data_IF_705075050085
#
_entry.id   IF_705075050085
#
_cell.length_a   1.000
_cell.length_b   1.000
_cell.length_c   1.000
_cell.angle_alpha   90.00
_cell.angle_beta   90.00
_cell.angle_gamma   90.00
#
_symmetry.space_group_name_H-M   'P 1'
#
loop_
_entity.id
_entity.type
_entity.pdbx_description
1 polymer ?
#
# COMPACT_ATOMS: atom_id res chain seq x y z
N UNK A 1 -39.35 -17.15 16.39
CA UNK A 1 -39.55 -16.20 15.69
C UNK A 1 -38.26 -15.72 15.85
N UNK A 2 -37.87 -15.10 17.08
CA UNK A 2 -37.18 -14.72 17.39
C UNK A 2 -35.24 -14.99 17.36
N UNK A 3 -35.34 -16.27 17.12
CA UNK A 3 -34.42 -17.30 16.98
C UNK A 3 -33.95 -17.30 15.82
N UNK A 4 -34.82 -17.43 14.83
CA UNK A 4 -34.47 -17.25 13.40
C UNK A 4 -34.13 -15.56 12.58
N UNK A 5 -34.41 -15.02 13.68
CA UNK A 5 -33.74 -13.65 12.99
C UNK A 5 -32.09 -13.43 13.62
N UNK A 6 -32.34 -13.61 14.69
CA UNK A 6 -31.08 -13.58 15.11
C UNK A 6 -29.73 -14.62 13.98
N UNK A 7 -30.22 -15.55 14.04
CA UNK A 7 -29.46 -16.44 12.84
C UNK A 7 -29.24 -15.96 11.73
N UNK A 8 -29.93 -15.07 11.16
CA UNK A 8 -30.02 -14.52 10.18
C UNK A 8 -28.99 -13.34 9.92
N UNK A 9 -28.97 -12.27 10.97
CA UNK A 9 -28.69 -11.42 11.17
C UNK A 9 -26.77 -11.95 11.36
N UNK A 10 -26.76 -12.60 12.44
CA UNK A 10 -25.41 -13.40 12.41
C UNK A 10 -24.59 -14.30 10.91
N UNK A 11 -25.18 -14.73 10.34
CA UNK A 11 -24.87 -14.85 8.65
C UNK A 11 -24.97 -13.62 8.12
N UNK A 12 -25.36 -12.94 8.10
CA UNK A 12 -25.21 -11.56 7.02
C UNK A 12 -24.11 -10.36 7.69
N UNK A 13 -23.79 -10.77 9.06
CA UNK A 13 -22.48 -10.21 9.54
C UNK A 13 -21.36 -10.77 9.67
N UNK A 14 -21.10 -12.40 9.23
CA UNK A 14 -20.22 -13.19 9.38
C UNK A 14 -19.96 -12.46 7.87
N UNK A 15 -20.83 -13.13 6.99
CA UNK A 15 -20.80 -13.11 5.42
C UNK A 15 -20.22 -11.73 4.91
N UNK A 16 -20.44 -10.37 5.38
CA UNK A 16 -19.92 -9.22 5.18
C UNK A 16 -18.45 -8.97 5.66
N UNK A 17 -17.93 -9.71 7.18
CA UNK A 17 -16.42 -9.24 7.39
C UNK A 17 -16.05 -10.36 6.28
N UNK A 18 -16.24 -11.59 6.07
CA UNK A 18 -15.75 -12.56 4.68
C UNK A 18 -15.21 -11.11 3.49
N UNK A 19 -16.45 -11.00 3.06
CA UNK A 19 -16.14 -10.14 2.05
C UNK A 19 -15.65 -8.66 1.96
N UNK A 20 -15.04 -8.13 3.35
CA UNK A 20 -14.03 -7.68 3.42
C UNK A 20 -13.02 -7.70 3.41
N UNK A 21 -12.29 -8.94 4.06
CA UNK A 21 -11.47 -9.80 3.94
C UNK A 21 -10.85 -9.88 3.19
N UNK A 22 -11.43 -10.64 2.24
CA UNK A 22 -11.10 -10.89 0.57
C UNK A 22 -11.23 -9.51 -0.20
N UNK A 23 -11.93 -8.82 -0.01
CA UNK A 23 -11.61 -7.63 -0.52
C UNK A 23 -10.23 -6.91 -0.51
N UNK A 24 -10.02 -7.05 1.05
CA UNK A 24 -8.78 -6.36 1.43
C UNK A 24 -7.79 -7.20 0.83
N UNK A 25 -7.79 -8.29 0.79
CA UNK A 25 -6.64 -9.30 0.57
C UNK A 25 -6.36 -9.19 -1.07
N UNK A 26 -7.33 -8.97 -1.91
CA UNK A 26 -7.27 -8.62 -3.52
C UNK A 26 -6.27 -7.04 -3.61
N UNK A 27 -6.99 -6.28 -2.70
CA UNK A 27 -6.16 -5.14 -2.79
C UNK A 27 -4.58 -5.07 -2.88
N UNK A 28 -4.40 -6.19 -1.62
CA UNK A 28 -2.49 -5.99 -1.46
C UNK A 28 -2.27 -6.52 -2.15
N UNK A 29 -2.36 -7.50 -3.39
CA UNK A 29 -1.89 -8.60 -4.61
C UNK A 29 -1.42 -7.84 -5.38
N UNK A 30 -1.53 -6.87 -5.45
CA UNK A 30 -1.51 -5.66 -6.41
C UNK A 30 -0.21 -4.84 -6.13
N UNK A 31 0.95 -5.03 -5.57
CA UNK A 31 2.09 -4.32 -4.63
C UNK A 31 3.30 -5.02 -5.25
N UNK A 32 4.15 -4.40 -5.74
CA UNK A 32 5.66 -5.02 -6.49
C UNK A 32 6.65 -4.66 -4.97
N UNK A 33 7.40 -5.40 -4.63
CA UNK A 33 8.34 -4.85 -3.89
C UNK A 33 9.67 -4.32 -4.42
N UNK A 34 9.90 -3.20 -3.71
CA UNK A 34 11.39 -2.15 -3.91
C UNK A 34 12.61 -2.52 -2.42
N UNK A 35 13.57 -3.26 -2.90
CA UNK A 35 14.65 -3.49 -2.37
C UNK A 35 14.90 -2.09 -2.03
N UNK A 36 15.85 -1.89 -0.96
CA UNK A 36 16.71 -0.57 -0.86
C UNK A 36 18.22 -0.52 -1.36
N UNK A 37 18.04 0.60 -1.56
CA UNK A 37 19.19 1.34 -2.83
C UNK A 37 19.86 2.52 -1.86
N UNK A 38 21.08 2.51 -1.59
CA UNK A 38 22.16 3.06 -0.56
C UNK A 38 23.02 3.90 -2.03
N UNK A 39 23.33 5.05 -2.49
CA UNK A 39 24.53 5.91 -3.07
C UNK A 39 24.71 6.28 -2.07
N UNK A 40 26.16 6.62 -2.53
CA UNK A 40 26.88 7.06 -1.49
C UNK A 40 28.00 7.96 -2.73
N UNK A 41 27.81 9.59 -2.85
CA UNK A 41 28.45 10.09 -2.82
C UNK A 41 29.60 10.47 -2.30
N UNK A 42 30.86 10.32 -2.81
CA UNK A 42 32.14 10.55 -2.29
C UNK A 42 33.22 11.22 -2.70
N UNK A 43 34.06 11.76 -1.42
CA UNK A 43 35.29 12.78 -2.34
C UNK A 43 36.28 12.19 -1.54
N UNK A 44 37.62 12.15 -2.46
CA UNK A 44 38.89 12.52 -2.18
C UNK A 44 39.46 13.05 -0.36
N UNK A 45 39.96 12.54 0.26
CA UNK A 45 40.73 12.45 1.29
C UNK A 45 41.62 14.15 1.65
N UNK A 46 41.51 15.04 1.85
CA UNK A 46 42.03 16.08 1.16
C UNK A 46 43.26 15.95 2.18
N UNK A 47 43.46 15.04 2.71
CA UNK A 47 45.30 14.74 3.82
C UNK A 47 45.71 13.94 2.99
N UNK A 48 45.28 12.96 1.87
CA UNK A 48 45.37 12.21 1.47
C UNK A 48 46.31 12.14 0.09
N UNK A 49 47.60 12.49 0.14
CA UNK A 49 48.31 12.76 -1.07
C UNK A 49 48.86 12.27 -2.06
N UNK A 50 48.20 10.54 -1.84
CA UNK A 50 48.21 9.44 -3.03
C UNK A 50 46.85 9.00 -3.44
N UNK A 51 45.71 9.93 -3.07
CA UNK A 51 44.23 9.62 -4.09
C UNK A 51 43.66 8.68 -3.56
N UNK A 52 44.20 7.44 -2.57
CA UNK A 52 43.91 6.10 -2.56
C UNK A 52 42.70 6.53 -1.70
N UNK A 53 42.29 7.20 -0.68
CA UNK A 53 41.41 7.53 0.52
C UNK A 53 39.98 8.29 0.19
N UNK A 54 38.96 7.91 -0.10
CA UNK A 54 37.84 8.55 -0.52
C UNK A 54 37.13 8.48 0.97
N UNK A 55 36.05 10.03 1.47
CA UNK A 55 35.10 9.74 2.77
C UNK A 55 33.96 9.66 1.60
N UNK A 56 32.35 9.19 2.28
CA UNK A 56 31.39 9.11 2.28
C UNK A 56 31.27 10.67 3.02
N UNK A 57 30.72 12.06 1.81
CA UNK A 57 30.32 13.32 2.07
C UNK A 57 28.70 13.39 1.61
N UNK A 58 28.16 12.53 1.27
CA UNK A 58 26.63 11.97 1.69
C UNK A 58 25.90 10.73 1.23
N UNK A 59 25.12 10.44 1.61
CA UNK A 59 24.66 9.52 1.32
C UNK A 59 23.00 9.96 1.46
N UNK A 60 22.28 9.02 0.01
CA UNK A 60 20.97 9.12 -0.27
C UNK A 60 20.32 7.63 -0.32
N UNK A 61 19.75 7.02 0.39
CA UNK A 61 19.34 5.95 1.17
C UNK A 61 17.52 5.90 0.21
N UNK A 62 16.87 4.76 -0.38
CA UNK A 62 15.88 4.27 -0.08
C UNK A 62 15.43 3.15 0.72
N UNK A 63 14.26 3.50 1.10
CA UNK A 63 13.93 2.55 2.32
C UNK A 63 12.79 1.19 1.25
N UNK A 64 13.57 0.32 1.87
CA UNK A 64 12.47 -0.74 1.48
C UNK A 64 10.86 -0.46 1.47
N UNK A 65 10.27 -0.84 0.25
CA UNK A 65 9.15 -0.48 0.31
C UNK A 65 8.33 -1.24 -0.98
N UNK A 66 6.73 -1.40 -0.66
CA UNK A 66 6.11 -1.55 -1.65
C UNK A 66 5.63 -0.74 -2.49
N UNK A 67 5.47 -0.56 -3.89
CA UNK A 67 4.61 0.04 -5.20
C UNK A 67 3.33 -0.46 -5.69
N UNK A 68 2.57 0.23 -5.83
CA UNK A 68 1.02 -0.31 -6.19
C UNK A 68 1.37 -0.46 -7.93
N UNK A 69 1.24 -1.81 -8.59
CA UNK A 69 1.57 -2.32 -9.97
C UNK A 69 1.32 -1.13 -10.94
N UNK A 70 0.22 -0.44 -10.76
CA UNK A 70 -0.65 0.31 -11.51
C UNK A 70 -1.08 1.55 -11.03
N UNK A 71 -1.34 2.73 -11.99
CA UNK A 71 -1.82 3.62 -11.38
C UNK A 71 -3.39 3.31 -10.87
N UNK A 72 -3.45 4.64 -10.10
CA UNK A 72 -4.79 4.00 -9.11
C UNK A 72 -6.07 4.29 -9.87
N UNK A 73 -6.96 2.90 -10.53
CA UNK A 73 -7.71 3.40 -11.48
C UNK A 73 -9.15 4.30 -10.85
N UNK A 74 -9.94 5.07 -11.73
CA UNK A 74 -10.94 5.52 -11.45
C UNK A 74 -11.93 5.05 -10.49
N UNK A 75 -12.08 3.64 -10.73
CA UNK A 75 -12.75 2.94 -9.74
C UNK A 75 -12.31 3.17 -8.28
N UNK A 76 -11.49 2.70 -7.75
CA UNK A 76 -10.83 2.81 -6.48
C UNK A 76 -11.11 4.22 -6.11
N UNK A 77 -10.59 5.09 -6.88
CA UNK A 77 -10.74 6.27 -6.38
C UNK A 77 -12.45 7.07 -6.04
N UNK A 78 -13.86 6.37 -7.25
CA UNK A 78 -14.72 6.12 -6.77
C UNK A 78 -15.21 6.16 -5.91
N UNK A 79 -14.88 4.82 -5.02
CA UNK A 79 -15.05 4.32 -3.62
C UNK A 79 -14.34 4.78 -2.60
N UNK A 80 -13.38 5.52 -2.82
CA UNK A 80 -13.09 6.59 -2.04
C UNK A 80 -13.65 7.53 -1.57
N UNK A 81 -14.05 8.53 -2.76
CA UNK A 81 -15.34 9.51 -2.72
C UNK A 81 -16.55 8.91 -2.18
N UNK A 82 -16.91 8.08 -2.16
CA UNK A 82 -18.35 7.03 -2.12
C UNK A 82 -18.06 7.33 -0.60
N UNK A 83 -17.05 6.76 0.06
CA UNK A 83 -16.93 6.36 1.36
C UNK A 83 -16.76 7.45 2.24
N UNK A 84 -16.04 8.18 1.86
CA UNK A 84 -15.74 10.01 2.51
C UNK A 84 -16.69 10.91 2.02
N UNK A 85 -17.43 10.54 1.22
CA UNK A 85 -18.81 11.75 0.96
C UNK A 85 -17.80 12.84 0.16
N UNK A 86 -16.89 12.54 -0.50
CA UNK A 86 -16.12 13.83 -1.27
C UNK A 86 -16.91 13.58 -2.81
N UNK A 87 -16.87 14.72 -3.07
CA UNK A 87 -17.17 14.86 -4.67
C UNK A 87 -16.20 14.27 -5.33
N UNK A 88 -16.17 13.70 -6.21
CA UNK A 88 -15.42 12.67 -7.32
C UNK A 88 -14.89 14.02 -8.58
N UNK A 89 -14.02 14.36 -9.13
CA UNK A 89 -13.40 15.25 -9.54
C UNK A 89 -14.12 14.35 -10.92
N UNK A 90 -14.15 15.51 -11.85
CA UNK A 90 -14.90 15.21 -13.37
C UNK A 90 -13.89 14.49 -14.13
N UNK A 91 -14.15 13.19 -14.70
CA UNK A 91 -13.26 12.27 -16.08
C UNK A 91 -13.60 12.97 -16.74
N UNK A 92 -12.78 12.86 -17.59
CA UNK A 92 -12.98 12.89 -19.47
C UNK A 92 -14.08 12.17 -19.95
N UNK A 93 -14.97 12.24 -21.01
CA UNK A 93 -16.28 11.87 -21.63
C UNK A 93 -15.87 10.50 -21.84
N UNK A 94 -16.77 9.43 -21.04
CA UNK A 94 -16.33 8.18 -21.73
C UNK A 94 -14.95 7.52 -21.09
N UNK A 95 -14.61 7.80 -20.07
CA UNK A 95 -13.34 7.37 -19.25
C UNK A 95 -14.08 5.80 -18.47
N UNK A 96 -13.54 4.82 -18.71
CA UNK A 96 -13.37 3.99 -18.57
C UNK A 96 -13.30 3.99 -16.92
N UNK A 97 -14.06 3.35 -15.70
CA UNK A 97 -13.04 3.49 -14.32
C UNK A 97 -12.05 2.33 -14.17
N UNK A 98 -12.02 1.67 -15.13
CA UNK A 98 -10.76 0.36 -14.60
C UNK A 98 -9.52 1.47 -15.07
N UNK A 99 -9.61 2.24 -16.10
CA UNK A 99 -8.39 3.09 -16.47
C UNK A 99 -7.85 3.94 -15.57
N UNK A 100 -6.42 4.81 -15.21
CA UNK A 100 -6.01 5.54 -14.43
C UNK A 100 -7.16 6.66 -13.94
N UNK A 101 -7.14 7.08 -12.87
CA UNK A 101 -7.45 7.89 -12.37
C UNK A 101 -7.28 9.73 -13.35
N UNK A 102 -8.01 10.04 -13.81
CA UNK A 102 -6.89 11.36 -13.89
C UNK A 102 -7.88 12.97 -13.37
N UNK A 103 -7.76 13.79 -13.99
CA UNK A 103 -8.27 15.49 -13.35
C UNK A 103 -8.18 15.57 -11.96
N UNK A 104 -7.26 15.04 -11.45
CA UNK A 104 -6.93 14.70 -9.62
C UNK A 104 -5.55 16.11 -9.33
N UNK A 105 -5.70 16.33 -8.12
CA UNK A 105 -4.35 17.02 -7.79
C UNK A 105 -4.04 16.66 -6.58
N UNK A 106 -2.74 17.50 -6.63
CA UNK A 106 -1.89 16.91 -5.23
C UNK A 106 -2.86 16.59 -3.88
N UNK A 107 -3.68 17.27 -3.53
CA UNK A 107 -4.34 16.97 -2.86
C UNK A 107 -5.21 16.03 -2.67
N UNK A 108 -5.92 15.89 -3.48
CA UNK A 108 -6.78 14.71 -3.85
C UNK A 108 -6.10 13.43 -3.89
N UNK A 109 -5.12 13.34 -4.34
CA UNK A 109 -3.81 12.06 -4.20
C UNK A 109 -3.77 12.20 -2.89
N UNK A 110 -3.01 12.76 -2.30
CA UNK A 110 -2.69 12.75 -0.74
C UNK A 110 -4.46 11.90 0.50
N UNK A 111 -5.12 13.06 0.12
CA UNK A 111 -6.36 12.67 1.02
C UNK A 111 -7.01 11.03 0.16
N UNK A 112 -6.33 10.56 -1.02
CA UNK A 112 -6.79 9.33 -0.77
C UNK A 112 -5.46 8.69 -0.08
N UNK A 113 -4.42 8.78 -0.04
CA UNK A 113 -3.46 8.12 0.91
C UNK A 113 -3.73 8.05 2.29
N UNK A 114 -4.32 9.51 2.58
CA UNK A 114 -4.38 9.14 4.25
C UNK A 114 -6.22 8.38 4.56
N UNK A 115 -6.76 8.53 3.20
CA UNK A 115 -7.62 7.40 3.79
C UNK A 115 -7.33 5.99 3.87
N UNK A 116 -6.75 5.62 3.14
CA UNK A 116 -6.69 3.88 3.35
C UNK A 116 -5.57 4.19 4.44
N UNK A 117 -4.71 4.87 4.81
CA UNK A 117 -3.91 5.09 5.86
C UNK A 117 -4.74 4.60 7.25
N UNK A 118 -5.76 5.80 7.36
CA UNK A 118 -6.50 5.38 8.52
C UNK A 118 -7.35 4.65 8.56
N UNK A 119 -8.03 3.89 7.37
CA UNK A 119 -8.82 2.63 7.14
C UNK A 119 -8.06 1.08 7.47
N UNK A 120 -6.52 0.97 7.26
CA UNK A 120 -5.86 0.23 7.37
C UNK A 120 -4.90 0.31 8.43
N UNK A 121 -5.05 1.65 8.91
CA UNK A 121 -3.88 1.93 10.34
C UNK A 121 -2.24 1.51 9.92
N UNK A 122 -2.09 1.92 9.06
CA UNK A 122 -0.44 1.72 8.22
C UNK A 122 -0.72 2.91 7.49
N UNK A 123 1.03 2.99 7.20
CA UNK A 123 1.23 4.24 6.25
C UNK A 123 0.85 3.85 4.97
N UNK A 124 0.16 4.75 3.98
CA UNK A 124 0.24 4.91 2.72
C UNK A 124 0.42 5.84 2.48
N UNK A 125 1.04 6.12 0.89
CA UNK A 125 1.63 7.65 0.84
C UNK A 125 2.03 7.59 -0.70
N UNK A 126 2.13 8.74 -1.07
CA UNK A 126 2.88 9.23 -2.62
C UNK A 126 4.02 8.74 -2.57
N UNK A 127 5.03 8.13 -3.82
CA UNK A 127 6.00 7.78 -3.82
C UNK A 127 7.42 9.19 -3.41
N UNK A 128 8.12 9.57 -3.70
CA UNK A 128 9.31 10.49 -3.88
C UNK A 128 9.51 10.33 -4.93
N UNK A 129 10.05 11.84 -6.02
CA UNK A 129 10.51 11.24 -7.22
C UNK A 129 11.88 10.65 -7.33
N UNK A 130 12.40 10.27 -6.11
CA UNK A 130 13.48 9.21 -5.98
C UNK A 130 13.03 8.25 -6.03
N UNK A 131 11.86 7.95 -5.27
CA UNK A 131 11.87 6.14 -5.38
C UNK A 131 11.05 5.74 -6.54
N UNK A 132 9.89 6.55 -7.14
CA UNK A 132 9.51 6.75 -8.32
C UNK A 132 10.64 6.52 -9.72
N UNK A 133 11.68 7.06 -10.04
CA UNK A 133 12.72 7.35 -10.45
C UNK A 133 13.20 5.78 -10.59
N UNK A 134 13.72 5.52 -9.59
CA UNK A 134 14.60 4.28 -8.80
C UNK A 134 13.38 3.04 -9.53
N UNK A 135 12.08 3.36 -9.06
CA UNK A 135 11.28 1.91 -9.02
C UNK A 135 11.35 1.86 -10.33
N UNK A 136 11.31 2.83 -11.38
CA UNK A 136 10.89 2.93 -12.94
C UNK A 136 12.20 2.54 -13.68
N UNK A 137 13.18 2.84 -13.18
CA UNK A 137 15.40 2.64 -14.17
C UNK A 137 15.23 1.55 -13.96
N UNK A 138 14.73 0.59 -13.43
CA UNK A 138 15.39 -1.05 -13.28
C UNK A 138 14.48 -1.95 -14.31
N UNK A 139 14.96 -2.54 -15.38
CA UNK A 139 14.61 -3.70 -15.93
C UNK A 139 13.46 -3.61 -17.36
N UNK A 140 13.62 -2.10 -17.60
CA UNK A 140 12.38 -2.18 -19.19
C UNK A 140 12.99 -3.50 -19.96
N UNK A 141 12.23 -4.06 -20.98
CA UNK A 141 12.45 -4.81 -21.90
C UNK A 141 12.91 -3.79 -23.01
N UNK A 142 13.60 -4.43 -24.07
CA UNK A 142 14.02 -3.70 -24.97
C UNK A 142 13.33 -2.64 -26.26
N UNK A 143 12.83 -1.49 -26.57
CA UNK A 143 11.91 -1.10 -26.90
C UNK A 143 11.25 -1.82 -28.14
N UNK A 144 10.24 -2.51 -28.14
CA UNK A 144 9.28 -3.20 -29.11
C UNK A 144 8.97 -2.40 -30.10
N UNK A 145 9.39 -2.29 -31.57
CA UNK A 145 8.84 -1.18 -32.55
C UNK A 145 8.22 -2.22 -33.53
N UNK A 146 7.35 -1.42 -33.78
CA UNK A 146 6.27 -2.30 -34.61
C UNK A 146 6.34 -1.35 -36.40
N UNK A 147 5.97 -1.89 -37.77
CA UNK A 147 6.79 -1.61 -38.75
C UNK A 147 6.43 -0.22 -38.94
N UNK A 148 5.65 0.31 -38.10
CA UNK A 148 5.63 2.02 -38.20
C UNK A 148 7.03 2.41 -37.45
N UNK A 149 7.87 2.11 -36.61
CA UNK A 149 8.62 2.04 -35.84
C UNK A 149 8.01 2.99 -34.23
N UNK A 150 6.60 2.52 -34.33
CA UNK A 150 5.73 3.08 -33.05
C UNK A 150 6.15 2.03 -32.01
N UNK A 151 7.02 2.49 -30.54
CA UNK A 151 7.31 1.77 -29.30
C UNK A 151 6.09 0.83 -29.03
N UNK A 152 5.53 -0.03 -28.99
CA UNK A 152 4.38 -1.05 -28.20
C UNK A 152 4.97 -0.92 -26.81
N UNK A 153 5.87 -0.83 -26.45
CA UNK A 153 5.94 -1.33 -25.00
C UNK A 153 5.58 -0.17 -23.70
N UNK A 154 5.50 1.11 -24.29
CA UNK A 154 4.64 2.00 -23.66
C UNK A 154 3.62 3.01 -24.28
N UNK A 155 3.27 3.79 -23.62
CA UNK A 155 1.84 4.64 -23.98
C UNK A 155 1.93 5.43 -24.10
N UNK A 156 2.00 6.57 -25.02
CA UNK A 156 2.25 7.53 -25.46
C UNK A 156 1.78 8.47 -26.63
N UNK A 157 1.94 9.65 -27.48
CA UNK A 157 0.97 10.39 -28.18
C UNK A 157 0.66 9.57 -29.58
N UNK A 158 1.60 8.89 -29.83
CA UNK A 158 1.49 8.16 -31.07
C UNK A 158 1.00 6.92 -30.95
N UNK A 159 0.59 6.07 -29.72
CA UNK A 159 -0.51 4.90 -29.97
C UNK A 159 -1.26 5.18 -28.50
N UNK A 160 -1.21 6.33 -27.70
CA UNK A 160 -3.03 6.17 -27.26
C UNK A 160 -4.17 6.52 -27.98
N UNK A 161 -5.39 5.48 -27.88
CA UNK A 161 -6.02 5.39 -28.94
C UNK A 161 -7.24 6.48 -27.74
N UNK A 162 -7.94 7.93 -28.61
CA UNK A 162 -8.54 8.55 -28.59
C UNK A 162 -8.60 10.15 -27.67
N UNK A 163 -6.87 10.04 -27.64
CA UNK A 163 -6.28 10.94 -26.56
C UNK A 163 -6.59 10.29 -24.85
N UNK A 164 -6.45 8.95 -24.74
CA UNK A 164 -6.96 8.82 -23.13
C UNK A 164 -6.33 7.60 -22.86
N UNK A 165 -6.06 7.20 -21.47
CA UNK A 165 -5.19 6.42 -20.91
C UNK A 165 -5.17 5.06 -21.50
N UNK A 166 -4.29 4.18 -21.62
CA UNK A 166 -4.90 2.62 -22.19
C UNK A 166 -4.98 2.10 -20.84
N UNK A 167 -5.39 1.07 -21.18
CA UNK A 167 -5.42 -0.07 -19.83
C UNK A 167 -4.41 -0.49 -19.08
N UNK A 168 -4.51 -0.61 -17.47
CA UNK A 168 -3.87 -0.81 -16.88
C UNK A 168 -2.51 -1.94 -17.17
N UNK A 169 -2.64 -3.13 -17.53
CA UNK A 169 -1.65 -4.10 -17.73
C UNK A 169 -1.41 -4.05 -19.53
N UNK A 170 -1.95 -2.98 -20.42
CA UNK A 170 -1.44 -3.21 -21.64
C UNK A 170 -0.08 -3.40 -22.27
N UNK A 171 0.96 -2.99 -21.23
CA UNK A 171 2.13 -2.72 -21.45
C UNK A 171 3.09 -3.83 -20.55
N UNK A 172 4.15 -4.50 -21.43
CA UNK A 172 4.84 -5.04 -20.56
C UNK A 172 5.66 -4.47 -18.71
N UNK A 173 5.53 -4.79 -18.14
CA UNK A 173 5.87 -4.58 -16.74
C UNK A 173 7.57 -4.44 -16.86
N UNK A 174 7.87 -3.72 -15.96
CA UNK A 174 9.86 -3.77 -15.51
C UNK A 174 9.89 -5.05 -14.41
N UNK A 175 10.94 -5.63 -14.37
CA UNK A 175 11.91 -5.82 -13.48
C UNK A 175 10.88 -6.32 -12.08
N UNK A 176 10.28 -5.07 -11.65
CA UNK A 176 10.01 -5.20 -10.36
C UNK A 176 8.40 -5.55 -10.54
N UNK A 177 7.47 -5.69 -11.65
CA UNK A 177 6.24 -5.93 -12.07
C UNK A 177 5.61 -4.73 -12.07
N UNK A 178 6.20 -3.70 -12.27
CA UNK A 178 5.34 -2.35 -12.28
C UNK A 178 5.23 -1.90 -13.34
N UNK A 179 3.78 -1.88 -13.80
CA UNK A 179 3.70 -1.47 -15.30
C UNK A 179 3.25 0.27 -15.52
N UNK A 180 3.22 0.49 -17.07
CA UNK A 180 3.36 2.04 -17.16
C UNK A 180 3.74 3.27 -16.12
N UNK A 181 5.20 2.85 -16.00
CA UNK A 181 6.59 3.47 -15.41
C UNK A 181 7.03 4.36 -16.70
N UNK A 182 6.59 4.35 -17.41
CA UNK A 182 6.87 4.90 -18.93
C UNK A 182 5.66 5.28 -19.91
N UNK A 183 4.87 6.83 -19.39
CA UNK A 183 3.89 7.18 -20.35
C UNK A 183 2.39 6.76 -19.49
N UNK A 184 1.64 6.63 -20.14
CA UNK A 184 0.22 6.80 -20.14
C UNK A 184 -0.52 7.75 -19.37
N UNK A 185 0.46 7.79 -18.11
CA UNK A 185 -0.13 9.25 -17.17
C UNK A 185 0.82 9.62 -17.02
N UNK A 186 0.85 11.05 -16.45
CA UNK A 186 1.92 11.67 -15.70
C UNK A 186 1.50 11.22 -13.94
N UNK A 187 2.15 11.43 -13.57
CA UNK A 187 1.97 10.80 -11.89
C UNK A 187 2.64 11.86 -10.61
N UNK A 188 1.78 11.75 -10.00
CA UNK A 188 1.61 12.81 -8.43
C UNK A 188 2.81 12.36 -7.96
N UNK A 189 3.72 12.89 -7.58
CA UNK A 189 4.74 12.38 -6.49
C UNK A 189 4.78 12.95 -5.28
N UNK A 190 5.45 12.85 -3.87
CA UNK A 190 5.33 13.85 -2.97
C UNK A 190 6.27 14.95 -3.18
N UNK A 191 5.77 16.49 -2.51
CA UNK A 191 6.29 17.66 -2.84
C UNK A 191 7.42 17.24 -2.00
N UNK A 192 8.91 17.83 -3.29
CA UNK A 192 9.88 17.65 -2.14
C UNK A 192 9.71 19.43 -1.58
N UNK A 193 10.46 19.43 -0.07
CA UNK A 193 10.27 20.29 0.85
C UNK A 193 11.61 21.11 0.43
N UNK A 194 12.52 20.95 -0.28
CA UNK A 194 13.96 21.35 0.17
C UNK A 194 14.38 22.75 -0.49
N UNK A 195 13.79 23.35 -1.59
CA UNK A 195 14.26 24.28 -2.08
C UNK A 195 13.35 25.22 -3.57
N UNK A 196 11.52 24.45 -2.93
CA UNK A 196 11.02 25.35 -4.41
C UNK A 196 9.64 25.87 -3.80
N UNK A 197 9.03 26.42 -4.44
CA UNK A 197 7.77 27.11 -4.02
C UNK A 197 6.64 25.74 -3.79
N UNK A 198 6.23 26.24 -2.39
CA UNK A 198 5.25 25.48 -1.61
C UNK A 198 4.57 24.93 -2.59
N UNK A 199 4.07 25.48 -3.46
CA UNK A 199 2.14 25.42 -4.48
C UNK A 199 3.39 24.37 -5.08
N UNK A 200 4.37 23.86 -5.94
CA UNK A 200 4.47 22.66 -6.66
C UNK A 200 5.03 21.67 -6.16
N UNK A 201 4.56 20.51 -7.17
CA UNK A 201 5.46 19.18 -7.04
C UNK A 201 5.80 18.77 -8.44
N UNK A 202 6.91 17.98 -8.57
CA UNK A 202 7.12 16.71 -9.52
C UNK A 202 6.16 16.20 -10.23
N UNK A 203 5.96 15.66 -11.77
CA UNK A 203 5.29 14.95 -11.69
C UNK A 203 6.18 14.21 -12.50
N UNK A 204 5.76 12.89 -12.69
CA UNK A 204 7.00 11.87 -13.21
C UNK A 204 6.12 10.78 -14.56
N UNK A 205 7.14 10.17 -15.00
CA UNK A 205 6.68 9.10 -16.37
C UNK A 205 6.25 9.69 -17.82
N UNK A 206 5.71 10.66 -17.92
CA UNK A 206 4.85 11.09 -19.03
C UNK A 206 3.40 10.51 -19.16
N UNK A 207 2.97 10.97 -20.40
CA UNK A 207 1.30 11.30 -20.35
C UNK A 207 1.87 10.51 -21.28
N UNK A 208 0.31 10.30 -22.35
CA UNK A 208 -0.43 9.81 -23.37
C UNK A 208 -0.50 11.08 -24.51
N UNK A 209 -0.36 11.91 -23.91
CA UNK A 209 -0.29 13.14 -24.31
C UNK A 209 1.37 13.50 -24.94
N UNK A 210 2.28 12.75 -24.76
CA UNK A 210 4.13 13.70 -24.52
C UNK A 210 4.12 12.08 -26.00
N UNK A 211 5.60 13.09 -26.53
CA UNK A 211 6.46 12.61 -27.84
C UNK A 211 7.16 11.39 -26.49
N UNK A 212 7.78 10.48 -27.39
CA UNK A 212 8.45 9.30 -26.89
C UNK A 212 9.65 9.49 -26.06
N UNK A 213 10.25 10.82 -26.41
CA UNK A 213 10.89 11.27 -25.61
C UNK A 213 11.10 11.92 -24.84
N UNK A 214 9.57 11.95 -24.14
CA UNK A 214 9.20 12.67 -22.78
C UNK A 214 8.53 11.60 -21.94
N UNK A 215 8.68 10.34 -22.20
CA UNK A 215 7.93 9.07 -21.51
C UNK A 215 9.29 8.11 -21.35
N UNK A 216 10.08 8.99 -20.37
CA UNK A 216 11.32 8.00 -20.17
C UNK A 216 11.34 7.80 -18.58
N UNK A 217 12.12 6.75 -17.77
CA UNK A 217 12.25 6.70 -16.05
C UNK A 217 12.57 8.17 -15.99
N UNK A 218 13.45 8.87 -16.24
CA UNK A 218 13.54 10.15 -15.74
C UNK A 218 12.74 11.38 -16.06
N UNK A 219 11.85 10.88 -17.07
CA UNK A 219 11.17 12.33 -17.75
C UNK A 219 10.19 12.93 -16.20
N UNK A 220 10.29 14.36 -16.16
CA UNK A 220 9.63 14.82 -15.13
C UNK A 220 9.44 16.62 -15.72
N UNK A 221 8.49 16.74 -14.45
CA UNK A 221 8.05 18.50 -15.05
C UNK A 221 7.52 18.58 -13.52
N UNK A 222 7.64 20.10 -13.73
CA UNK A 222 7.49 21.14 -12.19
C UNK A 222 5.74 21.26 -12.82
N UNK A 223 4.70 20.94 -11.42
CA UNK A 223 3.02 20.95 -11.99
C UNK A 223 2.97 21.89 -10.71
N UNK A 224 1.67 22.68 -10.70
CA UNK A 224 1.32 23.01 -9.40
C UNK A 224 0.33 22.48 -9.15
N UNK A 225 0.61 22.44 -7.86
CA UNK A 225 -0.31 20.68 -6.63
C UNK A 225 -2.31 21.26 -6.55
N UNK A 226 -2.24 22.54 -7.13
CA UNK A 226 -3.74 22.84 -7.16
C UNK A 226 -4.32 22.60 -8.40
N UNK A 227 -3.69 22.65 -9.65
CA UNK A 227 -4.20 22.41 -11.11
C UNK A 227 -4.52 21.00 -11.14
N UNK A 228 -5.36 20.48 -12.08
CA UNK A 228 -6.22 19.40 -12.15
C UNK A 228 -5.43 19.35 -13.84
N UNK A 229 -4.77 17.97 -14.12
CA UNK A 229 -5.00 17.97 -16.19
C UNK A 229 -6.03 16.36 -16.40
N UNK A 230 -6.25 16.62 -17.29
CA UNK A 230 -6.96 15.02 -18.23
C UNK A 230 -6.00 14.21 -18.08
N UNK A 231 -4.59 14.25 -18.01
CA UNK A 231 -3.68 13.09 -17.96
C UNK A 231 -2.80 13.37 -17.08
N UNK A 232 -3.00 13.24 -16.09
CA UNK A 232 -2.18 13.63 -14.46
C UNK A 232 -3.12 12.73 -13.41
N UNK A 233 -2.47 11.45 -13.22
CA UNK A 233 -3.23 10.33 -12.37
C UNK A 233 -2.03 10.10 -11.24
N UNK A 234 -2.03 9.10 -10.65
CA UNK A 234 -0.81 9.26 -9.27
C UNK A 234 -1.32 7.15 -9.22
N UNK A 235 0.20 7.05 -8.33
CA UNK A 235 0.20 5.96 -8.03
C UNK A 235 0.51 5.90 -6.11
N UNK A 236 0.85 4.92 -5.50
CA UNK A 236 0.77 4.60 -4.32
C UNK A 236 2.11 4.01 -4.15
N UNK A 237 2.66 3.99 -2.27
CA UNK A 237 3.78 3.30 -2.15
C UNK A 237 3.15 3.17 -0.87
N UNK A 238 3.75 2.29 -0.02
CA UNK A 238 3.70 1.80 1.70
C UNK A 238 4.92 1.38 2.37
N UNK A 239 5.19 1.69 2.79
CA UNK A 239 6.79 1.27 3.45
C UNK A 239 6.76 -0.66 3.72
N UNK A 240 8.21 -1.29 4.06
CA UNK A 240 8.07 -2.47 4.02
C UNK A 240 7.30 -3.36 5.51
N UNK A 241 7.64 -2.44 6.51
CA UNK A 241 7.19 -3.04 7.87
C UNK A 241 5.75 -2.85 7.78
N UNK A 242 5.39 -1.69 7.17
CA UNK A 242 3.47 -1.57 7.53
C UNK A 242 3.05 -2.38 6.40
N UNK A 243 3.58 -3.12 5.46
CA UNK A 243 3.09 -3.85 4.02
C UNK A 243 3.23 -5.14 4.91
N UNK A 244 3.57 -5.97 5.50
CA UNK A 244 3.87 -6.93 5.98
C UNK A 244 3.41 -7.10 7.24
N UNK A 245 2.93 -5.94 7.95
CA UNK A 245 2.20 -6.12 9.22
C UNK A 245 0.70 -6.44 8.85
N UNK A 246 0.41 -5.63 7.48
CA UNK A 246 -1.10 -5.40 7.82
C UNK A 246 -1.45 -6.58 6.46
N UNK A 247 -0.26 -7.01 6.05
CA UNK A 247 -0.42 -8.76 5.24
C UNK A 247 -0.77 -10.03 6.74
N UNK A 248 0.25 -9.50 7.29
CA UNK A 248 0.09 -10.54 8.59
C UNK A 248 -0.94 -10.58 9.10
N UNK A 249 -1.64 -8.57 9.32
CA UNK A 249 -2.53 -8.97 9.95
C UNK A 249 -4.23 -9.22 9.84
N UNK A 250 -4.42 -9.16 8.35
CA UNK A 250 -5.59 -10.18 7.28
C UNK A 250 -5.21 -11.40 7.40
N UNK A 251 -4.13 -11.76 7.19
CA UNK A 251 -4.05 -13.69 6.99
C UNK A 251 -4.19 -14.27 8.51
N UNK A 252 -3.73 -13.67 9.30
CA UNK A 252 -4.50 -13.61 10.89
C UNK A 252 -5.80 -13.99 11.14
N UNK A 253 -6.36 -12.54 10.90
CA UNK A 253 -7.50 -12.20 11.16
C UNK A 253 -8.55 -13.38 10.39
N UNK A 254 -8.04 -13.76 9.14
CA UNK A 254 -8.80 -14.93 8.26
C UNK A 254 -8.53 -16.15 9.13
N UNK A 255 -7.35 -16.62 9.83
CA UNK A 255 -7.43 -17.72 10.66
C UNK A 255 -8.19 -18.08 11.73
N UNK A 256 -8.61 -16.64 12.50
CA UNK A 256 -9.38 -16.71 13.52
C UNK A 256 -10.48 -16.32 13.28
N UNK A 257 -11.11 -15.64 11.94
CA UNK A 257 -12.64 -15.73 11.73
C UNK A 257 -13.56 -16.65 12.49
N UNK A 258 -13.26 -18.18 11.61
CA UNK A 258 -13.87 -19.81 11.68
C UNK A 258 -14.10 -19.98 13.03
N UNK A 259 -12.84 -19.33 14.20
CA UNK A 259 -13.41 -19.90 15.31
C UNK A 259 -13.60 -18.56 16.57
N UNK A 260 -13.77 -17.71 16.03
CA UNK A 260 -14.13 -16.31 16.79
C UNK A 260 -15.23 -16.18 17.48
N UNK A 261 -16.09 -15.61 18.56
CA UNK A 261 -17.03 -15.37 19.06
C UNK A 261 -17.26 -14.42 18.82
N UNK A 262 -19.11 -14.69 18.27
CA UNK A 262 -20.14 -13.62 17.74
C UNK A 262 -20.26 -12.64 18.94
N UNK A 263 -20.17 -12.73 20.42
CA UNK A 263 -20.35 -11.85 21.23
C UNK A 263 -19.67 -11.00 21.48
N UNK A 264 -18.37 -11.56 21.21
CA UNK A 264 -16.83 -10.22 21.61
C UNK A 264 -15.36 -10.86 20.57
N UNK A 265 -15.98 -10.43 19.17
CA UNK A 265 -15.08 -10.52 18.53
C UNK A 265 -13.65 -9.99 18.66
N UNK A 266 -13.14 -11.36 18.42
CA UNK A 266 -11.29 -10.56 18.09
C UNK A 266 -10.92 -10.09 16.85
N UNK A 267 -10.79 -8.65 16.74
CA UNK A 267 -10.38 -8.37 15.81
C UNK A 267 -8.56 -7.76 15.67
N UNK A 268 -8.27 -7.99 14.50
CA UNK A 268 -6.90 -7.75 14.68
C UNK A 268 -6.16 -7.01 13.25
N UNK A 269 -5.65 -5.80 13.68
CA UNK A 269 -5.22 -4.57 12.45
C UNK A 269 -3.85 -4.69 12.52
N UNK A 270 -3.29 -3.83 11.76
CA UNK A 270 -1.72 -3.65 11.64
C UNK A 270 -1.18 -2.93 12.70
N UNK A 271 -2.63 -2.29 13.89
CA UNK A 271 -1.85 -1.67 14.95
C UNK A 271 -1.58 -2.71 16.41
N UNK A 272 -2.52 -3.76 15.92
CA UNK A 272 -2.59 -4.47 17.18
C UNK A 272 -3.76 -5.47 17.23
N UNK A 273 -4.24 -6.22 18.29
CA UNK A 273 -5.41 -7.28 18.73
C UNK A 273 -6.18 -6.28 19.49
N UNK A 274 -7.64 -6.21 19.15
CA UNK A 274 -8.65 -5.97 20.13
C UNK A 274 -9.84 -7.35 20.50
N UNK A 275 -9.98 -6.83 21.59
CA UNK A 275 -11.35 -7.81 22.31
C UNK A 275 -11.74 -6.80 23.03
N UNK A 276 -13.05 -6.38 22.90
CA UNK A 276 -13.64 -5.47 23.25
C UNK A 276 -13.19 -4.16 23.80
N UNK A 277 -12.53 -4.06 24.88
CA UNK A 277 -12.27 -2.63 25.19
C UNK A 277 -10.46 -3.19 25.34
N UNK A 278 -10.70 -4.64 25.74
CA UNK A 278 -9.07 -4.45 25.85
C UNK A 278 -8.05 -4.74 24.23
N UNK A 279 -6.54 -4.10 24.47
CA UNK A 279 -6.14 -3.58 22.68
C UNK A 279 -4.86 -4.20 23.49
N UNK A 280 -3.90 -4.80 22.42
CA UNK A 280 -2.44 -5.27 22.44
C UNK A 280 -1.71 -4.85 21.75
N UNK A 281 -0.72 -3.87 21.24
CA UNK A 281 -0.34 -3.38 20.12
C UNK A 281 0.77 -4.37 19.93
N UNK A 282 1.27 -4.27 18.65
CA UNK A 282 2.39 -5.40 18.29
C UNK A 282 3.62 -4.72 18.88
N UNK A 283 3.93 -3.63 19.35
CA UNK A 283 5.79 -2.83 19.66
C UNK A 283 5.86 -3.51 21.27
N UNK A 284 5.11 -3.47 21.93
CA UNK A 284 5.04 -3.45 23.33
C UNK A 284 5.73 -5.12 23.96
N UNK A 285 6.64 -5.71 23.19
CA UNK A 285 6.96 -6.50 23.69
C UNK A 285 6.05 -7.92 23.29
N UNK A 286 5.29 -7.92 22.27
CA UNK A 286 5.14 -9.28 22.50
C UNK A 286 5.09 -10.52 22.34
N UNK A 287 4.65 -11.44 23.63
CA UNK A 287 5.43 -12.66 24.02
C UNK A 287 4.00 -13.46 23.91
N UNK A 288 4.29 -14.40 22.69
CA UNK A 288 3.29 -15.31 22.01
C UNK A 288 1.73 -15.64 22.25
N UNK A 289 1.49 -16.29 21.01
CA UNK A 289 0.03 -16.80 21.59
C UNK A 289 0.49 -18.38 21.62
N UNK A 290 -0.65 -18.21 22.89
CA UNK A 290 -0.82 -19.83 23.93
C UNK A 290 -1.86 -20.53 23.42
N UNK A 291 -1.85 -21.62 23.75
CA UNK A 291 -3.09 -22.63 23.90
C UNK A 291 -3.11 -23.74 24.74
N UNK A 292 -3.92 -24.03 25.51
CA UNK A 292 -3.93 -24.96 26.06
C UNK A 292 -5.86 -25.99 25.81
N UNK A 293 -4.94 -27.21 24.92
CA UNK A 293 -5.83 -28.65 24.83
C UNK A 293 -6.91 -29.15 25.79
N UNK A 294 -6.50 -29.22 27.01
CA UNK A 294 -7.42 -29.67 27.72
C UNK A 294 -8.19 -28.77 28.12
N UNK A 295 -8.35 -27.67 28.62
CA UNK A 295 -9.46 -26.48 28.82
C UNK A 295 -9.93 -26.23 27.34
N UNK A 296 -9.34 -25.96 26.77
CA UNK A 296 -9.70 -25.32 25.62
C UNK A 296 -9.95 -23.61 25.14
N UNK A 297 -8.51 -23.54 25.64
CA UNK A 297 -8.46 -22.11 26.13
C UNK A 297 -7.30 -21.62 25.51
N UNK A 298 -7.57 -20.46 24.35
CA UNK A 298 -5.85 -19.56 23.32
C UNK A 298 -6.31 -18.43 23.67
N UNK A 299 -5.08 -17.91 23.88
CA UNK A 299 -4.79 -16.27 24.19
C UNK A 299 -3.87 -15.87 23.95
N UNK A 300 -3.59 -13.97 24.01
CA UNK A 300 -2.58 -13.31 23.32
C UNK A 300 -2.06 -12.72 24.67
N UNK A 301 -0.82 -12.54 25.16
CA UNK A 301 -0.11 -12.19 25.96
C UNK A 301 0.74 -11.40 25.87
N UNK A 302 1.09 -10.46 26.72
CA UNK A 302 0.92 -10.50 28.52
C UNK A 302 0.25 -8.89 28.84
N UNK A 303 0.24 -7.74 27.74
CA UNK A 303 0.20 -6.30 27.92
C UNK A 303 -1.03 -5.73 27.80
N UNK A 304 -2.07 -6.38 27.74
CA UNK A 304 -3.83 -5.75 26.98
C UNK A 304 -4.12 -4.85 28.35
N UNK A 305 -4.03 -3.68 27.07
CA UNK A 305 -4.44 -2.27 28.01
C UNK A 305 -5.64 -1.88 27.62
N UNK A 306 -6.71 -1.42 28.23
CA UNK A 306 -8.23 -0.92 28.59
C UNK A 306 -7.56 0.46 27.09
N UNK A 307 -8.76 0.46 26.31
CA UNK A 307 -8.48 1.53 25.21
C UNK A 307 -9.14 3.03 25.82
N UNK A 308 -9.91 2.60 26.87
CA UNK A 308 -10.43 4.04 27.43
C UNK A 308 -9.30 4.65 28.83
N UNK A 309 -7.97 3.70 28.92
CA UNK A 309 -7.36 3.90 29.75
C UNK A 309 -5.71 4.10 29.70
N UNK A 310 -5.50 4.45 28.35
CA UNK A 310 -4.69 4.30 27.55
C UNK A 310 -2.88 4.77 28.78
N UNK A 311 -2.02 4.14 28.67
CA UNK A 311 -0.75 4.58 29.62
C UNK A 311 -0.94 4.47 31.04
N UNK A 312 -2.27 3.36 31.56
CA UNK A 312 -2.25 2.79 32.92
C UNK A 312 -1.85 1.20 32.12
N UNK A 313 -0.67 1.02 32.73
CA UNK A 313 -0.52 -0.59 32.64
C UNK A 313 -1.25 -1.38 32.89
N UNK A 314 -1.74 -2.59 32.18
CA UNK A 314 -2.20 -3.51 32.98
C UNK A 314 -2.10 -4.94 32.25
N UNK A 315 -1.84 -5.87 33.26
CA UNK A 315 -1.16 -7.55 32.91
C UNK A 315 -2.42 -7.80 32.54
N UNK A 316 -3.18 -7.61 31.80
CA UNK A 316 -4.33 -8.28 30.88
C UNK A 316 -4.23 -8.96 29.83
N UNK A 317 -4.87 -10.28 30.18
CA UNK A 317 -4.33 -11.45 28.60
C UNK A 317 -5.50 -10.68 27.71
N UNK A 318 -5.47 -11.10 26.22
CA UNK A 318 -7.02 -11.61 25.39
C UNK A 318 -6.48 -13.26 25.53
N UNK A 319 -7.69 -13.71 26.31
CA UNK A 319 -8.18 -14.81 25.87
C UNK A 319 -9.22 -15.25 25.34
N UNK A 320 -9.60 -16.59 24.94
CA UNK A 320 -10.75 -17.07 24.28
C UNK A 320 -10.74 -18.93 24.40
N UNK A 321 -12.20 -18.88 24.26
CA UNK A 321 -12.24 -20.50 24.39
C UNK A 321 -12.71 -21.01 22.87
N UNK A 322 -11.99 -21.99 22.70
CA UNK A 322 -12.09 -22.63 21.35
C UNK A 322 -12.91 -24.04 21.14
N UNK A 323 -13.69 -24.66 20.16
CA UNK A 323 -13.90 -26.03 20.42
C UNK A 323 -12.93 -27.33 20.28
N UNK A 324 -13.36 -28.17 20.63
CA UNK A 324 -12.10 -29.43 20.24
C UNK A 324 -11.79 -29.52 19.23
N UNK A 325 -12.91 -29.24 18.41
CA UNK A 325 -13.19 -29.91 16.31
C UNK A 325 -11.96 -28.54 16.01
N UNK A 326 -12.03 -27.39 16.44
CA UNK A 326 -11.04 -26.24 16.14
C UNK A 326 -9.70 -26.46 16.19
N UNK A 327 -9.30 -27.31 16.94
CA UNK A 327 -7.86 -27.67 17.27
C UNK A 327 -6.98 -27.16 16.63
N UNK A 328 -6.94 -28.01 15.13
CA UNK A 328 -6.22 -27.75 14.26
C UNK A 328 -5.68 -26.13 13.49
N UNK A 329 -6.81 -25.97 13.61
CA UNK A 329 -7.13 -24.01 13.47
C UNK A 329 -6.24 -23.70 14.69
N UNK A 330 -6.25 -23.52 15.87
CA UNK A 330 -5.24 -23.24 16.76
C UNK A 330 -4.28 -23.39 16.56
N UNK A 331 -3.83 -24.64 16.13
CA UNK A 331 -2.40 -24.85 15.81
C UNK A 331 -1.77 -24.38 14.70
N UNK A 332 -2.80 -23.54 13.84
CA UNK A 332 -2.26 -22.96 12.10
C UNK A 332 -2.20 -21.78 12.79
N UNK A 333 -2.99 -21.12 13.72
CA UNK A 333 -2.48 -19.73 14.14
C UNK A 333 -1.28 -19.65 14.88
N UNK A 334 -1.22 -20.58 16.03
CA UNK A 334 0.16 -20.44 16.61
C UNK A 334 1.43 -20.51 15.90
N UNK A 335 1.36 -21.58 14.47
CA UNK A 335 2.23 -22.00 13.71
C UNK A 335 2.43 -20.38 12.30
N UNK A 336 1.44 -19.72 12.60
CA UNK A 336 1.67 -18.40 11.77
C UNK A 336 2.08 -17.31 12.74
N UNK A 337 1.60 -17.54 14.25
CA UNK A 337 2.54 -16.09 15.06
C UNK A 337 4.36 -16.72 14.90
N UNK A 338 4.61 -17.88 15.17
CA UNK A 338 6.16 -18.38 14.81
C UNK A 338 6.71 -18.31 13.56
N UNK A 339 5.64 -17.75 12.34
CA UNK A 339 6.76 -17.19 11.28
C UNK A 339 7.10 -15.86 11.21
N UNK A 340 6.51 -14.69 12.05
CA UNK A 340 6.31 -13.45 11.89
C UNK A 340 7.17 -12.91 13.23
N UNK A 341 8.45 -12.81 13.96
CA UNK A 341 8.51 -12.13 14.76
C UNK A 341 8.35 -10.97 14.12
N UNK A 342 7.74 -10.37 15.20
CA UNK A 342 7.34 -8.52 15.22
C UNK A 342 8.93 -8.15 16.14
N UNK A 343 9.83 -7.86 15.29
CA UNK A 343 11.54 -7.29 15.15
C UNK A 343 10.45 -5.66 15.88
N UNK A 344 11.34 -5.63 17.13
CA UNK A 344 11.23 -4.51 18.02
C UNK A 344 11.76 -3.25 17.13
#
# INVERSE_FOLDING_TARGET
MISFFKKHLLVCLSLLLINSITAQLNNLAHFSYLESEEEFATMLDPDDTLFEKTYIVASREIEPLYMLNYEVSGHDFETFCKKTKRKMPSQPKGHNPLLPVVNVNHNDAVAYCEWLSSYYQVTFRLPSEREWEYAASIGFSKDKKDKNGINTNIVYLYNAKNEKPSCITCTQPNLYGLYHMRGNVWEITESSTSYADENTMTLMGGSFFEDADHVQANSKVNHNKLLKRADVGFRIVIPKRDYELLRFAIELQTLIHPINDEKAPITITAKGIYKGQLFIAWGDGFENFYYDEKSQTAGFCCWAQDINKLGEESNSVIEFSFKKEDFKQIQKIAAYFDKFPVEN
#
